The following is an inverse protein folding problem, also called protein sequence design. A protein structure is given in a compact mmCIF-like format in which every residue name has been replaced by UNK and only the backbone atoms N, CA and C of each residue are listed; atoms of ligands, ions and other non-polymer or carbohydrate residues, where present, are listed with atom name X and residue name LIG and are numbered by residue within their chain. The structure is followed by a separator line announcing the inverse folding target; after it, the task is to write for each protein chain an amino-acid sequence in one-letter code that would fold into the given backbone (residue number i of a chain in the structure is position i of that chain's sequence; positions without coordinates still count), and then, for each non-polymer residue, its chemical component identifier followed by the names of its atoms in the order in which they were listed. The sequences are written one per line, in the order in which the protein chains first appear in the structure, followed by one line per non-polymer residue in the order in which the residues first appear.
data_IF_962708812655
#
_entry.id   IF_962708812655
#
_cell.length_a   1.000
_cell.length_b   1.000
_cell.length_c   1.000
_cell.angle_alpha   90.00
_cell.angle_beta   90.00
_cell.angle_gamma   90.00
#
_symmetry.space_group_name_H-M   'P 1'
#
loop_
_entity.id
_entity.type
_entity.pdbx_description
1 polymer ?
#
# COMPACT_ATOMS: atom_id res chain seq x y z
N UNK A 1 -30.92 17.60 42.60
CA UNK A 1 -31.94 18.22 42.12
C UNK A 1 -31.76 17.29 40.24
N UNK A 2 -33.33 17.32 39.86
CA UNK A 2 -33.23 17.32 38.40
C UNK A 2 -33.78 18.81 38.04
N UNK A 3 -33.89 18.61 36.54
CA UNK A 3 -35.26 18.63 35.81
C UNK A 3 -35.14 17.28 34.70
N UNK A 4 -36.38 16.74 34.75
CA UNK A 4 -36.68 15.64 33.38
C UNK A 4 -37.44 16.81 32.57
N UNK A 5 -37.71 17.41 30.85
CA UNK A 5 -38.73 17.35 30.06
C UNK A 5 -38.61 16.97 29.30
N UNK A 6 -40.18 16.61 28.95
CA UNK A 6 -40.67 15.47 27.77
C UNK A 6 -42.31 16.23 27.36
N UNK A 7 -42.41 16.09 26.07
CA UNK A 7 -43.32 16.07 25.70
C UNK A 7 -44.28 17.07 25.63
N UNK A 8 -44.74 17.79 25.08
CA UNK A 8 -46.09 18.56 24.94
C UNK A 8 -46.77 18.69 23.17
N UNK A 9 -48.18 17.93 22.86
CA UNK A 9 -48.44 18.18 21.79
C UNK A 9 -50.76 17.99 22.15
N UNK A 10 -51.22 17.86 21.52
CA UNK A 10 -51.59 18.30 19.89
C UNK A 10 -52.38 19.99 20.24
N UNK A 11 -53.36 20.11 18.88
CA UNK A 11 -53.33 19.47 18.12
C UNK A 11 -54.47 20.78 17.01
N UNK A 12 -54.67 20.08 15.70
CA UNK A 12 -55.83 20.63 14.67
C UNK A 12 -56.88 21.48 15.13
N UNK A 13 -58.10 21.91 14.53
CA UNK A 13 -57.62 22.15 12.43
C UNK A 13 -57.94 23.54 12.09
N UNK A 14 -58.01 23.19 10.42
CA UNK A 14 -59.43 23.93 9.51
C UNK A 14 -59.21 23.19 8.35
N UNK A 15 -60.29 23.01 7.93
CA UNK A 15 -60.19 22.68 6.17
C UNK A 15 -60.82 23.45 5.42
N UNK A 16 -60.40 23.46 4.03
CA UNK A 16 -61.05 23.59 3.48
C UNK A 16 -60.84 22.29 1.59
N UNK A 17 -61.70 22.13 1.42
CA UNK A 17 -61.36 20.91 -0.13
C UNK A 17 -62.27 21.70 -1.20
N UNK A 18 -61.47 22.18 -2.56
CA UNK A 18 -62.23 22.20 -3.69
C UNK A 18 -61.91 20.87 -4.50
N UNK A 19 -63.15 19.88 -4.68
CA UNK A 19 -63.22 18.79 -5.85
C UNK A 19 -62.63 19.13 -7.15
N UNK A 20 -61.47 19.02 -7.79
CA UNK A 20 -61.91 18.71 -9.02
C UNK A 20 -61.65 17.40 -10.00
N UNK A 21 -62.00 17.34 -10.67
CA UNK A 21 -61.97 15.86 -11.65
C UNK A 21 -60.88 14.73 -11.89
N UNK A 22 -61.37 14.00 -11.62
CA UNK A 22 -59.84 13.23 -12.18
C UNK A 22 -59.71 13.26 -14.13
N UNK A 23 -58.01 13.08 -13.98
CA UNK A 23 -58.54 12.55 -15.37
C UNK A 23 -56.76 11.63 -15.41
N UNK A 24 -56.49 10.73 -14.86
CA UNK A 24 -55.60 9.78 -14.64
C UNK A 24 -54.36 10.10 -16.24
N UNK A 25 -53.41 10.63 -16.35
CA UNK A 25 -52.22 10.08 -17.06
C UNK A 25 -51.81 8.66 -16.79
N UNK A 26 -51.19 8.23 -17.20
CA UNK A 26 -50.23 6.50 -16.90
C UNK A 26 -49.20 7.38 -16.51
N UNK A 27 -48.43 6.98 -15.23
CA UNK A 27 -47.42 6.99 -14.77
C UNK A 27 -46.55 6.19 -15.65
N UNK A 28 -45.58 7.23 -16.23
CA UNK A 28 -44.31 6.10 -16.66
C UNK A 28 -43.55 5.35 -15.12
N UNK A 29 -43.35 4.49 -14.96
CA UNK A 29 -42.34 4.26 -13.62
C UNK A 29 -41.24 4.72 -13.46
N UNK A 30 -40.67 5.37 -12.84
CA UNK A 30 -39.71 5.95 -12.64
C UNK A 30 -39.20 5.07 -11.88
N UNK A 31 -38.40 3.98 -11.74
CA UNK A 31 -37.47 2.65 -11.32
C UNK A 31 -37.33 2.00 -11.89
N UNK A 32 -36.04 3.25 -12.98
CA UNK A 32 -34.80 2.25 -12.72
C UNK A 32 -34.46 2.55 -11.44
N UNK A 33 -33.84 1.32 -10.57
CA UNK A 33 -32.96 0.48 -9.63
C UNK A 33 -31.92 0.66 -9.83
N UNK A 34 -31.38 2.28 -9.53
CA UNK A 34 -29.62 2.18 -9.67
C UNK A 34 -28.90 0.94 -9.24
N UNK A 35 -28.71 -0.16 -9.62
CA UNK A 35 -28.02 -1.04 -9.40
C UNK A 35 -26.31 -1.24 -9.28
N UNK A 36 -26.21 -0.77 -8.17
CA UNK A 36 -25.07 -0.62 -7.30
C UNK A 36 -23.59 -0.98 -8.32
N UNK A 37 -23.18 -0.20 -9.10
CA UNK A 37 -21.99 -0.67 -10.02
C UNK A 37 -20.93 -0.57 -8.97
N UNK A 38 -20.11 -1.93 -8.51
CA UNK A 38 -19.14 -1.74 -7.57
C UNK A 38 -18.04 -0.98 -9.08
N UNK A 39 -17.38 -0.36 -8.42
CA UNK A 39 -16.38 0.44 -9.16
C UNK A 39 -14.98 0.31 -8.34
N UNK A 40 -14.87 -0.81 -9.71
CA UNK A 40 -12.85 -1.54 -9.08
C UNK A 40 -11.66 0.24 -9.02
N UNK A 41 -11.40 0.28 -8.22
CA UNK A 41 -10.20 1.43 -7.65
C UNK A 41 -8.84 1.20 -8.54
N UNK A 42 -8.24 1.15 -9.34
CA UNK A 42 -7.00 0.80 -9.56
C UNK A 42 -6.03 2.08 -9.45
N UNK A 43 -5.01 1.72 -8.80
CA UNK A 43 -4.18 2.25 -8.36
C UNK A 43 -2.89 1.80 -8.86
N UNK A 44 -1.99 2.90 -8.96
CA UNK A 44 -0.39 2.55 -9.39
C UNK A 44 0.84 3.47 -8.34
N UNK A 45 1.54 1.79 -8.57
CA UNK A 45 2.56 2.21 -7.79
C UNK A 45 4.08 2.42 -8.73
N UNK A 46 5.53 2.76 -8.61
CA UNK A 46 6.55 3.13 -9.18
C UNK A 46 7.41 2.29 -8.83
N UNK A 47 7.80 1.16 -8.99
CA UNK A 47 9.13 -0.12 -8.65
C UNK A 47 10.19 0.65 -10.21
N UNK A 48 11.93 0.84 -8.93
CA UNK A 48 12.97 1.04 -10.05
C UNK A 48 14.06 0.85 -8.70
N UNK A 49 15.00 1.43 -9.29
CA UNK A 49 16.82 0.34 -9.03
C UNK A 49 17.64 1.55 -9.02
N UNK A 50 18.68 1.90 -8.42
CA UNK A 50 19.66 2.68 -8.85
C UNK A 50 20.09 3.22 -7.90
N UNK A 51 21.44 4.19 -7.91
CA UNK A 51 22.07 5.47 -6.77
C UNK A 51 20.63 6.39 -5.96
N UNK A 52 21.06 6.46 -4.80
CA UNK A 52 20.42 7.33 -3.71
C UNK A 52 19.12 8.71 -4.34
N UNK A 53 20.16 9.03 -5.07
CA UNK A 53 20.06 10.54 -6.08
C UNK A 53 19.11 10.27 -7.04
N UNK A 54 18.90 9.32 -7.73
CA UNK A 54 17.96 8.80 -8.86
C UNK A 54 16.89 8.21 -7.66
N UNK A 55 16.71 7.84 -7.17
CA UNK A 55 15.65 7.02 -6.38
C UNK A 55 15.11 8.12 -5.55
N UNK A 56 15.40 9.23 -5.33
CA UNK A 56 15.21 10.08 -4.66
C UNK A 56 14.38 11.34 -5.52
N UNK A 57 14.70 11.20 -6.73
CA UNK A 57 14.18 12.23 -7.36
C UNK A 57 13.11 11.35 -8.33
N UNK A 58 13.30 9.92 -8.54
CA UNK A 58 12.01 9.37 -9.04
C UNK A 58 10.43 8.90 -7.59
N UNK A 59 10.96 9.02 -6.71
CA UNK A 59 10.43 9.10 -5.31
C UNK A 59 9.07 10.00 -5.24
N UNK A 60 10.25 11.46 -5.46
CA UNK A 60 9.39 12.77 -4.93
C UNK A 60 8.75 12.88 -6.44
N UNK A 61 9.08 12.36 -7.82
CA UNK A 61 8.48 12.69 -9.07
C UNK A 61 6.60 11.62 -8.60
N UNK A 62 7.06 10.31 -8.21
CA UNK A 62 5.86 9.76 -7.90
C UNK A 62 4.55 10.13 -6.84
N UNK A 63 5.52 10.71 -5.79
CA UNK A 63 4.77 11.70 -4.80
C UNK A 63 4.15 12.51 -5.42
N UNK A 64 4.74 13.51 -5.84
CA UNK A 64 3.93 15.07 -6.72
C UNK A 64 2.54 14.69 -8.05
N UNK A 65 2.75 13.27 -8.08
CA UNK A 65 2.13 12.91 -9.22
C UNK A 65 1.19 11.96 -8.37
N UNK A 66 0.82 11.73 -7.59
CA UNK A 66 -0.55 10.80 -6.99
C UNK A 66 0.07 9.71 -6.94
N UNK A 67 0.92 8.75 -7.51
CA UNK A 67 1.26 7.99 -7.19
C UNK A 67 1.23 6.91 -5.77
N UNK A 68 0.40 5.69 -5.66
CA UNK A 68 0.52 5.48 -4.30
C UNK A 68 1.33 4.86 -3.89
N UNK A 69 2.68 4.39 -4.13
CA UNK A 69 3.77 3.75 -3.55
C UNK A 69 4.86 3.80 -4.65
N UNK A 70 5.84 3.68 -3.88
CA UNK A 70 7.19 3.80 -4.38
C UNK A 70 7.99 2.82 -4.15
N UNK A 71 8.81 1.36 -4.90
CA UNK A 71 9.30 -0.02 -4.47
C UNK A 71 10.30 0.16 -5.35
N UNK A 72 11.38 -0.58 -4.02
CA UNK A 72 12.84 -0.53 -4.78
C UNK A 72 13.09 -2.17 -4.12
N UNK A 73 13.73 -3.19 -4.88
CA UNK A 73 13.96 -4.12 -4.83
C UNK A 73 15.33 -4.37 -3.99
N UNK A 74 15.65 -5.66 -3.08
CA UNK A 74 16.23 -5.71 -1.94
C UNK A 74 17.43 -6.63 -2.55
N UNK A 75 18.60 -6.34 -3.26
CA UNK A 75 19.48 -7.14 -3.89
C UNK A 75 21.16 -6.71 -3.65
N UNK A 76 21.78 -7.40 -3.40
CA UNK A 76 23.20 -7.54 -3.27
C UNK A 76 24.12 -7.11 -4.81
N UNK A 77 24.16 -8.02 -5.73
CA UNK A 77 24.06 -7.52 -7.03
C UNK A 77 22.95 -6.80 -7.83
N UNK A 78 23.50 -5.93 -8.79
CA UNK A 78 22.94 -5.61 -9.94
C UNK A 78 22.59 -6.05 -11.08
N UNK A 79 21.50 -7.06 -10.52
CA UNK A 79 20.68 -8.18 -11.55
C UNK A 79 20.27 -8.17 -12.80
N UNK A 80 20.74 -7.32 -13.67
CA UNK A 80 20.70 -6.98 -15.22
C UNK A 80 21.45 -7.58 -15.97
N UNK A 81 22.88 -7.93 -15.39
CA UNK A 81 23.54 -8.73 -16.11
C UNK A 81 24.58 -9.63 -15.49
N UNK A 82 23.91 -11.28 -14.76
CA UNK A 82 24.87 -11.62 -13.74
C UNK A 82 26.29 -12.02 -14.04
N UNK A 83 27.36 -11.53 -15.13
CA UNK A 83 28.59 -11.56 -15.06
C UNK A 83 29.33 -10.44 -14.61
N UNK A 84 28.55 -9.39 -14.75
CA UNK A 84 28.85 -8.18 -13.81
C UNK A 84 28.36 -7.93 -12.17
N UNK A 85 29.61 -8.27 -11.44
CA UNK A 85 29.84 -8.61 -10.08
C UNK A 85 29.86 -7.00 -9.63
N UNK A 86 28.79 -6.49 -9.42
CA UNK A 86 28.54 -4.66 -9.90
C UNK A 86 27.64 -4.35 -8.54
N UNK A 87 28.12 -4.43 -6.95
CA UNK A 87 27.54 -4.51 -6.00
C UNK A 87 25.88 -3.04 -5.84
N UNK A 88 25.04 -4.02 -5.81
CA UNK A 88 23.81 -3.35 -5.62
C UNK A 88 24.21 -1.78 -4.46
N UNK A 89 23.55 -1.07 -3.83
CA UNK A 89 23.21 -0.64 -3.08
C UNK A 89 21.47 -1.02 -1.91
N UNK A 90 21.94 -1.44 -1.03
CA UNK A 90 20.51 -2.07 0.15
C UNK A 90 19.75 -1.04 0.39
N UNK A 91 18.41 -1.91 -0.24
CA UNK A 91 16.84 -1.38 -0.99
C UNK A 91 16.59 -1.24 0.86
N UNK A 92 16.74 -1.59 1.94
CA UNK A 92 16.04 -1.27 3.23
C UNK A 92 17.10 -0.03 3.52
N UNK A 93 18.00 0.10 3.33
CA UNK A 93 18.73 1.41 3.61
C UNK A 93 18.57 2.44 2.92
N UNK A 94 18.33 2.44 1.37
CA UNK A 94 17.72 3.51 0.75
C UNK A 94 16.17 4.13 1.20
N UNK A 95 15.77 3.04 1.50
CA UNK A 95 14.24 3.08 1.71
C UNK A 95 14.12 3.62 3.04
N UNK A 96 15.09 3.87 4.32
CA UNK A 96 15.58 4.51 5.49
C UNK A 96 15.42 5.85 5.28
N UNK A 97 16.65 6.63 4.13
CA UNK A 97 16.54 7.08 3.00
C UNK A 97 15.09 8.31 2.77
N UNK A 98 14.91 7.76 1.84
CA UNK A 98 13.32 7.85 1.66
C UNK A 98 12.12 8.24 2.22
N UNK A 99 12.22 7.39 3.53
CA UNK A 99 10.90 7.72 4.45
C UNK A 99 11.32 9.05 5.24
N UNK A 100 12.67 9.71 5.18
CA UNK A 100 12.83 11.13 6.08
C UNK A 100 12.67 11.93 4.86
N UNK A 101 12.75 11.67 3.33
CA UNK A 101 12.68 12.96 2.04
C UNK A 101 11.23 12.71 1.31
N UNK A 102 10.74 11.77 1.59
CA UNK A 102 9.28 11.84 1.17
C UNK A 102 7.98 12.41 2.54
N UNK A 103 6.83 12.67 2.24
CA UNK A 103 5.69 12.99 3.00
C UNK A 103 4.53 12.22 3.44
N UNK A 104 4.19 11.55 2.06
CA UNK A 104 3.04 10.81 1.61
C UNK A 104 2.83 9.32 0.70
N UNK A 105 3.72 9.46 0.33
CA UNK A 105 3.86 7.85 -0.45
C UNK A 105 3.87 6.73 0.25
N UNK A 106 3.25 5.48 -0.17
CA UNK A 106 4.00 4.46 0.41
C UNK A 106 5.50 4.02 -0.11
N UNK A 107 6.07 3.24 0.84
CA UNK A 107 7.27 3.13 0.53
C UNK A 107 7.95 1.48 0.61
N UNK A 108 8.26 0.41 -0.22
CA UNK A 108 8.12 -0.52 -0.15
C UNK A 108 9.28 -1.50 -0.91
N UNK A 109 9.67 -2.60 -0.33
CA UNK A 109 11.24 -3.75 -0.64
C UNK A 109 9.98 -4.82 -1.45
N UNK A 110 10.39 -4.74 -2.33
CA UNK A 110 9.68 -5.86 -3.71
C UNK A 110 10.98 -6.70 -4.04
N UNK A 111 11.21 -8.04 -3.72
CA UNK A 111 10.92 -8.19 -1.80
C UNK A 111 12.38 -8.63 -1.34
N UNK A 112 12.30 -8.42 0.22
CA UNK A 112 13.87 -8.32 1.01
C UNK A 112 13.76 -10.41 0.85
N UNK A 113 14.61 -10.96 0.60
CA UNK A 113 15.15 -12.40 0.79
C UNK A 113 14.75 -12.56 1.92
N UNK A 114 14.32 -13.98 2.91
CA UNK A 114 14.58 -14.53 3.70
C UNK A 114 15.70 -14.86 4.48
N UNK A 115 16.49 -14.86 3.15
CA UNK A 115 17.87 -15.82 3.78
C UNK A 115 19.14 -14.74 4.00
N UNK A 116 18.62 -13.56 3.65
CA UNK A 116 19.58 -12.57 3.52
C UNK A 116 20.10 -11.89 5.16
N UNK A 117 19.29 -11.87 5.88
CA UNK A 117 19.35 -11.46 7.44
C UNK A 117 18.32 -12.14 7.90
N UNK A 118 19.04 -12.41 9.01
CA UNK A 118 18.28 -13.05 10.58
C UNK A 118 16.67 -12.61 10.51
N UNK A 119 15.54 -13.27 10.72
CA UNK A 119 14.48 -12.78 10.77
C UNK A 119 14.17 -11.89 11.99
N UNK A 120 14.50 -11.52 12.90
CA UNK A 120 14.39 -10.94 14.08
C UNK A 120 15.41 -9.33 14.17
N UNK A 121 16.37 -9.45 12.79
CA UNK A 121 17.51 -8.49 12.51
C UNK A 121 16.50 -7.64 11.11
N UNK A 122 15.85 -8.31 10.39
CA UNK A 122 15.24 -7.49 9.66
C UNK A 122 13.67 -7.19 10.00
N UNK A 123 12.94 -7.57 11.22
CA UNK A 123 11.98 -6.92 11.32
C UNK A 123 12.52 -5.87 12.14
N UNK A 124 13.54 -5.60 13.18
CA UNK A 124 14.57 -4.50 13.74
C UNK A 124 14.57 -3.37 12.57
N UNK A 125 15.19 -3.66 11.62
CA UNK A 125 15.62 -2.92 10.53
C UNK A 125 13.86 -2.22 9.78
N UNK A 126 13.16 -3.23 9.71
CA UNK A 126 11.90 -2.82 8.64
C UNK A 126 11.11 -1.89 10.05
N UNK A 127 10.37 -2.19 11.15
CA UNK A 127 10.16 -0.99 12.34
C UNK A 127 10.73 0.09 12.50
N UNK A 128 12.30 0.11 12.02
CA UNK A 128 13.00 1.24 12.23
C UNK A 128 12.53 2.66 10.67
N UNK A 129 12.45 1.41 9.92
CA UNK A 129 11.86 2.37 8.73
C UNK A 129 10.71 2.76 8.52
N UNK A 130 9.61 2.15 9.44
CA UNK A 130 8.82 2.49 9.63
C UNK A 130 8.17 3.23 10.96
N UNK A 131 9.26 3.71 11.44
CA UNK A 131 9.05 4.69 12.54
C UNK A 131 9.48 6.11 12.08
N UNK A 132 10.33 5.71 10.92
CA UNK A 132 11.28 6.78 10.73
C UNK A 132 10.41 7.66 9.05
N UNK A 133 9.40 6.48 8.58
CA UNK A 133 8.89 7.25 7.94
C UNK A 133 7.18 7.58 8.13
N UNK A 134 6.57 7.31 9.24
CA UNK A 134 5.49 7.56 10.13
C UNK A 134 4.29 6.54 9.93
N UNK A 135 4.78 5.39 9.66
CA UNK A 135 3.84 4.00 9.27
C UNK A 135 3.68 3.35 7.56
N UNK A 136 4.37 4.31 6.68
CA UNK A 136 4.22 4.08 5.53
C UNK A 136 5.13 3.46 4.65
N UNK A 137 6.02 2.50 5.90
CA UNK A 137 6.37 1.41 4.79
C UNK A 137 6.01 0.48 5.42
N UNK A 138 6.44 -0.82 3.99
CA UNK A 138 5.96 -1.76 3.82
C UNK A 138 6.82 -3.22 3.63
N UNK A 139 7.45 -3.99 4.36
CA UNK A 139 8.39 -4.82 4.63
C UNK A 139 7.78 -6.28 3.47
N UNK A 140 7.99 -6.03 2.68
CA UNK A 140 7.66 -7.45 1.47
C UNK A 140 9.14 -8.21 1.85
N UNK A 141 8.29 -9.48 1.73
CA UNK A 141 9.05 -10.72 1.77
C UNK A 141 9.11 -11.85 0.87
N UNK A 142 10.41 -12.94 0.56
CA UNK A 142 10.06 -13.38 -0.12
C UNK A 142 11.06 -14.59 -0.24
N UNK A 143 11.06 -15.91 -0.34
CA UNK A 143 12.61 -16.74 -0.90
C UNK A 143 13.39 -16.90 -1.12
N UNK A 144 14.04 -16.10 -1.79
CA UNK A 144 15.28 -15.65 -2.48
C UNK A 144 15.28 -16.51 -4.27
N UNK A 145 16.16 -15.67 -5.34
CA UNK A 145 15.69 -16.73 -6.40
C UNK A 145 16.99 -16.79 -7.18
N UNK A 146 18.01 -15.66 -6.46
CA UNK A 146 19.55 -15.21 -7.44
C UNK A 146 20.52 -16.27 -6.11
N UNK A 147 20.96 -17.09 -6.37
CA UNK A 147 22.05 -18.19 -6.03
C UNK A 147 23.41 -17.09 -5.97
N UNK A 148 23.86 -16.44 -7.24
CA UNK A 148 25.00 -15.77 -7.56
C UNK A 148 25.33 -14.50 -6.10
N UNK A 149 23.93 -14.11 -5.64
CA UNK A 149 24.15 -12.90 -4.31
C UNK A 149 24.28 -14.04 -3.38
N UNK A 150 24.11 -14.89 -2.72
CA UNK A 150 24.38 -16.03 -2.19
C UNK A 150 25.91 -16.76 -1.75
N UNK A 151 26.25 -16.85 -3.16
CA UNK A 151 27.51 -17.53 -3.45
C UNK A 151 28.69 -16.23 -3.08
N UNK A 152 28.92 -14.90 -3.74
CA UNK A 152 29.49 -14.11 -3.26
C UNK A 152 29.75 -12.87 -2.01
N UNK A 153 28.55 -13.33 -1.46
CA UNK A 153 28.30 -12.53 0.12
C UNK A 153 28.24 -13.63 1.16
N UNK A 154 28.55 -14.94 0.93
CA UNK A 154 28.84 -15.89 2.03
C UNK A 154 27.58 -16.54 2.55
N UNK A 155 26.51 -15.99 2.04
CA UNK A 155 25.05 -16.03 2.40
C UNK A 155 24.58 -17.75 2.43
N UNK A 156 23.86 -18.61 3.62
CA UNK A 156 23.60 -19.72 3.34
C UNK A 156 22.24 -20.12 1.55
N UNK A 157 22.40 -20.49 0.88
CA UNK A 157 21.40 -20.91 0.09
C UNK A 157 20.81 -22.51 0.04
N UNK A 158 19.78 -22.40 1.34
CA UNK A 158 19.07 -23.98 1.39
C UNK A 158 18.30 -24.16 0.32
N UNK A 159 17.75 -24.88 -0.34
CA UNK A 159 16.70 -25.75 -0.98
C UNK A 159 15.54 -24.83 -1.27
N UNK A 160 14.94 -25.12 -2.38
CA UNK A 160 13.49 -24.38 -2.35
C UNK A 160 12.68 -25.17 -1.37
N UNK A 161 12.50 -25.71 -1.09
CA UNK A 161 11.62 -26.31 -0.19
C UNK A 161 12.17 -26.17 1.59
N UNK A 162 12.76 -26.19 1.85
CA UNK A 162 13.79 -25.43 3.48
C UNK A 162 13.25 -23.48 3.09
N UNK A 163 13.48 -23.17 2.16
CA UNK A 163 12.75 -21.29 1.62
C UNK A 163 11.76 -21.40 2.19
N UNK A 164 11.02 -22.39 1.17
CA UNK A 164 9.50 -22.25 1.29
C UNK A 164 9.25 -22.14 3.19
N UNK A 165 9.65 -23.35 3.76
CA UNK A 165 9.55 -23.42 5.17
C UNK A 165 9.61 -22.37 6.00
N UNK A 166 11.22 -21.52 6.06
CA UNK A 166 11.52 -20.64 6.29
C UNK A 166 10.99 -19.16 6.00
N UNK A 167 9.70 -19.31 5.33
CA UNK A 167 9.19 -17.65 4.92
C UNK A 167 7.55 -18.09 5.62
N UNK A 168 7.20 -19.36 6.04
CA UNK A 168 5.87 -19.92 6.80
C UNK A 168 5.97 -19.31 8.49
N UNK A 169 7.38 -19.85 8.94
CA UNK A 169 7.53 -19.52 10.25
C UNK A 169 7.56 -18.03 10.86
#
# INVERSE_FOLDING_TARGET
MRPKLANLLPRVPNECHPMTRSSSKPETPDTITHMSTTHHRLEYGLQTSGHYNGLLTAAKWAETRGLVAFAVPDHYLMALNPEAEVPALDGLVQLAGLARETTSIELSVVVSPITFRHPSVLYKTGVTIADMSGGRFKLGVGTGWLDREHEIYGIPYPDMKERFARLED
#
